data_IF_133185591529
#
_entry.id   IF_133185591529
#
_cell.length_a   1.000
_cell.length_b   1.000
_cell.length_c   1.000
_cell.angle_alpha   90.00
_cell.angle_beta   90.00
_cell.angle_gamma   90.00
#
_symmetry.space_group_name_H-M   'P 1'
#
loop_
_entity.id
_entity.type
_entity.pdbx_description
1 polymer ?
#
# COMPACT_ATOMS: atom_id res chain seq x y z
N UNK A 1 -11.86 -4.75 -1.69
CA UNK A 1 -12.08 -3.66 -1.82
C UNK A 1 -11.20 -2.21 -2.28
N UNK A 2 -11.37 -1.10 -2.81
CA UNK A 2 -10.42 -0.17 -3.25
C UNK A 2 -10.09 0.30 -2.18
N UNK A 3 -8.66 0.25 -1.68
CA UNK A 3 -7.95 1.23 -0.84
C UNK A 3 -7.68 2.86 -0.57
N UNK A 4 -8.13 3.02 -1.97
CA UNK A 4 -8.41 4.46 -2.19
C UNK A 4 -9.66 5.04 -2.47
N UNK A 5 -10.27 5.63 -1.33
CA UNK A 5 -11.80 6.11 -1.55
C UNK A 5 -12.19 6.84 -2.76
N UNK A 6 -11.60 7.64 -3.21
CA UNK A 6 -11.70 8.41 -4.34
C UNK A 6 -11.89 7.74 -5.87
N UNK A 7 -12.94 7.98 -6.69
CA UNK A 7 -12.55 7.95 -7.97
C UNK A 7 -12.07 8.32 -8.43
N UNK A 8 -11.89 8.47 -9.83
CA UNK A 8 -11.25 9.34 -11.34
C UNK A 8 -12.03 10.92 -10.96
N UNK A 9 -13.39 10.67 -11.26
CA UNK A 9 -14.24 11.89 -11.22
C UNK A 9 -13.72 12.76 -9.67
N UNK A 10 -13.78 12.46 -8.58
CA UNK A 10 -13.37 13.41 -7.53
C UNK A 10 -12.22 14.15 -7.06
N UNK A 11 -11.14 12.60 -7.96
CA UNK A 11 -9.77 13.08 -7.89
C UNK A 11 -9.72 14.72 -9.17
N UNK A 12 -10.55 14.43 -10.08
CA UNK A 12 -10.52 15.55 -11.56
C UNK A 12 -10.88 16.79 -10.74
N UNK A 13 -11.88 16.60 -9.80
CA UNK A 13 -12.86 17.65 -9.15
C UNK A 13 -12.23 18.43 -8.24
N UNK A 14 -10.69 17.74 -7.28
CA UNK A 14 -10.35 18.21 -6.37
C UNK A 14 -8.91 18.94 -7.18
N UNK A 15 -8.86 18.20 -8.00
CA UNK A 15 -7.51 19.15 -8.94
C UNK A 15 -7.92 20.25 -9.45
N UNK A 16 -8.85 19.72 -10.33
CA UNK A 16 -9.67 21.68 -10.89
C UNK A 16 -9.56 22.26 -9.82
N UNK A 17 -9.95 22.05 -8.29
CA UNK A 17 -9.86 23.37 -7.31
C UNK A 17 -8.76 23.92 -6.24
N UNK A 18 -7.92 22.71 -7.10
CA UNK A 18 -6.37 22.65 -6.57
C UNK A 18 -5.89 23.83 -7.48
N UNK A 19 -6.35 23.71 -8.92
CA UNK A 19 -5.95 24.70 -9.64
C UNK A 19 -4.66 24.13 -11.06
N UNK A 20 -4.84 22.85 -10.31
CA UNK A 20 -3.38 22.21 -10.87
C UNK A 20 -4.12 21.51 -12.51
N UNK A 21 -2.96 20.88 -12.93
CA UNK A 21 -2.79 20.01 -14.19
C UNK A 21 -3.42 18.39 -13.34
N UNK A 22 -2.53 17.78 -12.55
CA UNK A 22 -2.24 16.53 -12.18
C UNK A 22 -1.59 16.96 -10.60
N UNK A 23 -1.66 15.30 -10.39
CA UNK A 23 -1.29 14.57 -9.34
C UNK A 23 0.54 15.62 -9.14
N UNK A 24 1.31 15.17 -10.29
CA UNK A 24 2.41 15.52 -9.46
C UNK A 24 2.85 17.02 -9.63
N UNK A 25 2.18 17.90 -10.38
CA UNK A 25 2.17 19.34 -9.56
C UNK A 25 1.66 19.57 -8.03
N UNK A 26 0.78 19.05 -7.38
CA UNK A 26 1.12 18.76 -5.79
C UNK A 26 2.33 18.73 -5.63
N UNK A 27 3.39 17.80 -6.29
CA UNK A 27 4.80 17.57 -5.11
C UNK A 27 5.54 18.22 -5.89
N UNK A 28 5.40 19.71 -6.61
CA UNK A 28 6.57 20.74 -7.30
C UNK A 28 7.14 21.30 -6.26
N UNK A 29 7.12 21.19 -4.89
CA UNK A 29 8.04 22.00 -3.92
C UNK A 29 8.73 20.74 -3.71
N UNK A 30 9.16 19.37 -3.67
CA UNK A 30 10.52 18.65 -3.52
C UNK A 30 11.46 18.46 -5.01
N UNK A 31 12.59 18.50 -4.66
CA UNK A 31 13.64 18.69 -5.72
C UNK A 31 13.57 17.48 -6.52
N UNK A 32 14.00 17.21 -8.04
CA UNK A 32 13.92 16.65 -8.69
C UNK A 32 15.15 15.30 -8.17
N UNK A 33 16.38 15.56 -7.40
CA UNK A 33 17.54 15.45 -6.77
C UNK A 33 16.61 14.21 -5.05
N UNK A 34 16.18 14.97 -4.47
CA UNK A 34 15.44 14.50 -3.56
C UNK A 34 13.59 13.33 -3.98
N UNK A 35 13.13 13.37 -4.89
CA UNK A 35 12.58 12.37 -5.31
C UNK A 35 12.73 11.07 -5.28
N UNK A 36 11.81 10.44 -4.89
CA UNK A 36 12.45 8.86 -4.14
C UNK A 36 11.94 8.49 -5.82
N UNK A 37 12.70 7.53 -6.55
CA UNK A 37 12.42 6.80 -7.85
C UNK A 37 11.32 5.84 -7.46
N UNK A 38 11.38 4.49 -8.46
CA UNK A 38 10.36 3.38 -8.28
C UNK A 38 11.56 2.95 -7.29
N UNK A 39 10.54 1.76 -6.07
CA UNK A 39 10.87 1.14 -5.01
C UNK A 39 10.57 0.08 -6.01
N UNK A 40 12.09 -0.72 -5.32
CA UNK A 40 12.28 -1.71 -5.61
C UNK A 40 11.07 -3.19 -4.76
N UNK A 41 10.07 -3.16 -5.49
CA UNK A 41 9.06 -3.77 -4.69
C UNK A 41 8.51 -4.70 -5.79
N UNK A 42 7.88 -5.93 -5.07
CA UNK A 42 6.98 -6.56 -5.86
C UNK A 42 5.83 -6.52 -6.41
N UNK A 43 5.08 -6.92 -7.52
CA UNK A 43 3.99 -6.16 -7.77
C UNK A 43 2.71 -6.24 -6.82
N UNK A 44 1.92 -5.64 -6.70
CA UNK A 44 0.74 -6.04 -6.21
C UNK A 44 -0.17 -6.61 -6.33
N UNK A 45 -0.45 -7.40 -4.95
CA UNK A 45 -1.05 -8.99 -5.43
C UNK A 45 -2.84 -8.63 -5.43
N UNK A 46 -3.73 -8.87 -5.67
CA UNK A 46 -4.95 -9.14 -5.72
C UNK A 46 -5.06 -9.71 -3.65
N UNK A 47 -6.57 -8.79 -3.44
CA UNK A 47 -6.82 -9.30 -2.00
C UNK A 47 -6.71 -10.63 -2.03
N UNK A 48 -7.49 -11.52 -2.94
CA UNK A 48 -7.49 -12.83 -3.15
C UNK A 48 -5.52 -14.16 -2.66
N UNK A 49 -5.34 -13.43 -3.70
CA UNK A 49 -3.78 -14.05 -4.25
C UNK A 49 -2.71 -13.60 -2.70
N UNK A 50 -3.40 -12.10 -1.71
CA UNK A 50 -2.40 -12.28 -0.83
C UNK A 50 -3.12 -13.10 0.32
N UNK A 51 -4.25 -13.17 0.68
CA UNK A 51 -4.91 -13.81 1.61
C UNK A 51 -4.02 -15.03 1.69
N UNK A 52 -4.10 -15.95 0.40
CA UNK A 52 -3.66 -17.38 0.24
C UNK A 52 -2.61 -17.04 0.62
N UNK A 53 -1.68 -16.58 0.57
CA UNK A 53 -0.19 -16.63 0.52
C UNK A 53 0.03 -15.92 1.96
N UNK A 54 -0.65 -15.26 2.86
CA UNK A 54 -0.74 -14.85 3.97
C UNK A 54 -1.02 -16.71 4.66
N UNK A 55 -2.14 -17.18 4.37
CA UNK A 55 -2.27 -18.69 5.31
C UNK A 55 -1.34 -19.61 4.41
N UNK A 56 -0.53 -19.61 3.59
CA UNK A 56 0.75 -20.52 3.35
C UNK A 56 1.81 -20.18 4.12
N UNK A 57 2.02 -19.01 4.41
CA UNK A 57 3.13 -18.67 5.00
C UNK A 57 2.56 -19.05 6.64
N UNK A 58 1.84 -18.96 7.30
CA UNK A 58 1.38 -19.03 8.63
C UNK A 58 1.02 -20.94 8.44
N UNK A 59 0.78 -21.73 7.61
CA UNK A 59 0.85 -22.96 7.67
C UNK A 59 2.13 -23.56 7.77
N UNK A 60 3.25 -22.86 7.66
CA UNK A 60 4.71 -22.94 8.00
C UNK A 60 5.63 -22.68 9.21
N UNK A 61 4.37 -21.79 9.90
CA UNK A 61 4.64 -22.05 11.27
C UNK A 61 4.35 -23.13 12.15
N UNK A 62 5.01 -23.33 13.28
CA UNK A 62 4.71 -24.34 14.53
C UNK A 62 3.75 -24.10 14.82
N UNK A 63 2.34 -24.19 14.77
CA UNK A 63 1.36 -24.16 15.78
C UNK A 63 1.97 -24.53 17.33
N UNK A 64 1.90 -23.35 18.13
CA UNK A 64 2.39 -23.73 19.25
C UNK A 64 1.15 -24.84 20.13
N UNK A 65 1.50 -25.90 20.81
CA UNK A 65 0.53 -26.56 21.53
C UNK A 65 0.35 -25.99 22.98
N UNK A 66 0.00 -26.56 23.63
CA UNK A 66 -0.43 -25.52 24.90
C UNK A 66 0.93 -25.32 25.42
N UNK A 67 1.41 -24.10 25.16
CA UNK A 67 2.54 -23.14 26.38
C UNK A 67 2.76 -23.03 27.42
N UNK A 68 3.75 -23.68 28.40
CA UNK A 68 3.86 -22.91 29.64
C UNK A 68 5.11 -22.63 29.71
N UNK A 69 5.57 -22.02 28.83
CA UNK A 69 7.30 -21.49 28.38
C UNK A 69 7.20 -20.42 29.83
N UNK A 70 5.92 -19.54 30.43
CA UNK A 70 6.23 -18.49 31.24
C UNK A 70 6.66 -17.33 30.34
N UNK A 71 7.42 -16.63 31.26
CA UNK A 71 8.93 -15.69 30.58
C UNK A 71 8.49 -13.88 30.33
N UNK A 72 7.32 -13.29 30.73
CA UNK A 72 6.57 -12.81 30.34
C UNK A 72 6.36 -12.03 28.99
#
# INVERSE_FOLDING_TARGET
>A
MSYCPHSGKEVSEMLDACGVSGVEDLFADIPADLRAGELALEKGKSEFELMREMEKLAANCPTPGISFTGGG
#
